data_IF_039553310979
#
_entry.id   IF_039553310979
#
_cell.length_a   1.000
_cell.length_b   1.000
_cell.length_c   1.000
_cell.angle_alpha   90.00
_cell.angle_beta   90.00
_cell.angle_gamma   90.00
#
_symmetry.space_group_name_H-M   'P 1'
#
loop_
_entity.id
_entity.type
_entity.pdbx_description
1 polymer ?
#
# COMPACT_ATOMS: atom_id res chain seq x y z
N UNK A 1 50.31 -19.72 18.84
CA UNK A 1 49.30 -18.70 18.09
C UNK A 1 47.91 -19.27 17.97
N UNK A 2 47.10 -18.07 18.68
CA UNK A 2 45.67 -17.94 19.31
C UNK A 2 44.88 -17.47 18.24
N UNK A 3 43.98 -19.06 17.91
CA UNK A 3 42.91 -18.39 16.60
C UNK A 3 41.80 -17.55 17.70
N UNK A 4 41.25 -16.38 17.20
CA UNK A 4 40.31 -15.50 17.47
C UNK A 4 39.33 -16.03 16.38
N UNK A 5 38.26 -16.45 16.82
CA UNK A 5 36.74 -16.40 15.95
C UNK A 5 36.03 -15.05 16.37
N UNK A 6 35.92 -14.22 15.15
CA UNK A 6 34.91 -13.65 15.75
C UNK A 6 33.54 -13.87 15.54
N UNK A 7 32.58 -13.73 16.51
CA UNK A 7 31.35 -13.96 16.76
C UNK A 7 30.29 -13.53 15.48
N UNK A 8 29.68 -13.99 14.85
CA UNK A 8 28.68 -13.71 14.03
C UNK A 8 27.69 -12.68 14.38
N UNK A 9 27.65 -11.79 13.57
CA UNK A 9 26.59 -10.46 14.25
C UNK A 9 25.48 -10.63 14.00
N UNK A 10 24.53 -10.53 15.49
CA UNK A 10 23.07 -10.80 15.41
C UNK A 10 22.38 -10.36 14.20
N UNK A 11 21.33 -11.17 13.86
CA UNK A 11 20.57 -10.27 13.25
C UNK A 11 19.40 -9.62 13.85
N UNK A 12 19.50 -8.22 13.78
CA UNK A 12 18.64 -7.13 13.92
C UNK A 12 17.33 -7.29 13.89
N UNK A 13 16.47 -7.98 14.95
CA UNK A 13 14.92 -8.37 15.06
C UNK A 13 14.56 -6.79 15.00
N UNK A 14 14.35 -6.28 13.69
CA UNK A 14 13.45 -5.27 13.79
C UNK A 14 11.82 -5.44 14.68
N UNK A 15 11.66 -5.14 15.88
CA UNK A 15 10.34 -5.07 16.09
C UNK A 15 9.26 -4.56 15.40
N UNK A 16 8.57 -5.68 15.25
CA UNK A 16 7.32 -5.47 14.06
C UNK A 16 6.81 -4.42 14.65
N UNK A 17 6.79 -2.99 13.48
CA UNK A 17 5.68 -1.75 13.86
C UNK A 17 4.37 -2.46 13.56
N UNK A 18 3.75 -3.75 13.46
CA UNK A 18 2.66 -4.43 12.68
C UNK A 18 1.84 -5.24 13.95
N UNK A 19 0.47 -5.25 14.35
CA UNK A 19 -0.16 -5.39 15.10
C UNK A 19 -0.57 -6.60 14.65
N UNK A 20 -0.42 -7.49 13.53
CA UNK A 20 -1.24 -8.36 12.56
C UNK A 20 -0.18 -8.17 11.45
N UNK A 21 -0.11 -9.54 11.13
CA UNK A 21 0.14 -9.85 10.04
C UNK A 21 -0.39 -9.81 8.44
N UNK A 22 -0.11 -9.50 7.29
CA UNK A 22 -0.71 -9.33 6.21
C UNK A 22 -0.63 -10.68 5.42
N UNK A 23 -2.22 -10.96 4.34
CA UNK A 23 -2.09 -11.64 3.76
C UNK A 23 -1.21 -11.40 2.35
N UNK A 24 -0.38 -12.49 1.62
CA UNK A 24 -0.06 -12.48 0.37
C UNK A 24 -1.44 -12.35 -0.62
N UNK A 25 -1.50 -11.06 -1.23
CA UNK A 25 -3.18 -10.85 -2.19
C UNK A 25 -2.57 -9.84 -3.35
N UNK A 26 -2.42 -10.36 -4.60
CA UNK A 26 -2.35 -9.69 -5.47
C UNK A 26 -3.13 -9.56 -7.07
N UNK A 27 -3.60 -8.26 -6.93
CA UNK A 27 -4.74 -8.13 -7.79
C UNK A 27 -4.42 -6.90 -8.75
N UNK A 28 -5.20 -6.30 -9.85
CA UNK A 28 -5.16 -5.31 -10.53
C UNK A 28 -5.87 -4.79 -10.16
N UNK A 29 -6.00 -3.01 -9.60
CA UNK A 29 -6.92 -2.10 -9.28
C UNK A 29 -6.97 -0.76 -10.04
N UNK A 30 -8.24 -0.43 -10.15
CA UNK A 30 -8.52 1.21 -10.34
C UNK A 30 -8.86 1.67 -9.44
N UNK A 31 -8.55 2.71 -8.88
CA UNK A 31 -8.85 3.56 -7.95
C UNK A 31 -9.01 5.33 -8.72
N UNK A 32 -9.86 5.97 -8.01
CA UNK A 32 -10.26 7.21 -7.81
C UNK A 32 -9.76 8.15 -6.48
N UNK A 33 -9.35 9.60 -7.06
CA UNK A 33 -8.95 10.05 -5.32
C UNK A 33 -9.21 11.94 -6.29
N UNK A 34 -9.01 12.56 -5.08
CA UNK A 34 -9.59 14.32 -5.36
C UNK A 34 -8.24 14.95 -5.13
N UNK A 35 -7.58 15.73 -6.14
CA UNK A 35 -6.43 16.38 -6.13
C UNK A 35 -7.14 17.34 -5.26
N UNK A 36 -6.78 18.72 -4.79
CA UNK A 36 -6.85 19.61 -4.42
C UNK A 36 -5.22 19.95 -4.29
N UNK A 37 -5.38 20.85 -5.34
CA UNK A 37 -4.44 21.86 -5.52
C UNK A 37 -5.03 23.50 -5.81
N UNK A 38 -4.18 24.31 -5.54
CA UNK A 38 -4.44 25.97 -5.17
C UNK A 38 -4.97 26.35 -6.43
N UNK A 39 -5.54 25.54 -7.67
CA UNK A 39 -6.26 25.98 -9.04
C UNK A 39 -6.74 25.03 -9.44
N UNK A 40 -7.14 23.29 -8.66
CA UNK A 40 -7.65 22.46 -9.38
C UNK A 40 -8.61 21.48 -8.44
N UNK A 41 -9.59 21.69 -8.11
CA UNK A 41 -10.38 20.47 -7.58
C UNK A 41 -10.80 19.56 -8.84
N UNK A 42 -10.21 18.35 -9.05
CA UNK A 42 -10.25 17.79 -9.89
C UNK A 42 -10.52 16.07 -9.91
N UNK A 43 -11.20 15.02 -9.68
CA UNK A 43 -10.98 13.69 -9.88
C UNK A 43 -10.23 13.48 -10.77
N UNK A 44 -9.05 12.44 -10.16
CA UNK A 44 -8.03 11.62 -11.03
C UNK A 44 -8.51 10.35 -10.62
N UNK A 45 -7.64 9.56 -11.98
CA UNK A 45 -8.65 7.96 -12.10
C UNK A 45 -6.76 7.00 -12.68
N UNK A 46 -6.71 6.13 -11.62
CA UNK A 46 -5.15 5.73 -11.56
C UNK A 46 -5.49 4.31 -11.70
N UNK A 47 -4.38 3.69 -11.71
CA UNK A 47 -4.22 2.23 -11.82
C UNK A 47 -3.53 1.54 -10.86
N UNK A 48 -3.29 0.79 -10.18
CA UNK A 48 -2.23 -0.11 -9.62
C UNK A 48 -2.64 -1.49 -9.56
N UNK A 49 -1.81 -1.68 -8.32
CA UNK A 49 -1.77 -3.40 -7.90
C UNK A 49 -1.69 -3.31 -6.59
N UNK A 50 -2.71 -3.93 -5.86
CA UNK A 50 -2.32 -4.46 -4.58
C UNK A 50 -1.72 -5.87 -4.43
N UNK A 51 -0.65 -6.03 -3.33
CA UNK A 51 -0.12 -7.02 -3.21
C UNK A 51 -0.43 -7.59 -1.92
N UNK A 52 -0.68 -6.84 -0.54
CA UNK A 52 -1.38 -7.78 0.50
C UNK A 52 -2.99 -7.58 0.70
N UNK A 53 -3.18 -7.63 1.76
CA UNK A 53 -4.60 -7.63 2.18
C UNK A 53 -4.42 -7.95 3.77
N UNK A 54 -5.26 -7.02 4.87
CA UNK A 54 -5.43 -7.27 6.07
C UNK A 54 -6.72 -6.95 6.23
N UNK A 55 -7.43 -7.15 7.38
CA UNK A 55 -8.79 -6.35 7.96
C UNK A 55 -9.15 -5.32 7.83
N UNK A 56 -7.86 -4.47 8.46
CA UNK A 56 -7.94 -2.90 8.01
C UNK A 56 -7.46 -2.10 6.83
N UNK A 57 -6.99 -2.66 6.10
CA UNK A 57 -6.36 -2.10 4.94
C UNK A 57 -5.28 -3.03 4.34
N UNK A 58 -4.80 -2.44 2.92
CA UNK A 58 -4.34 -2.90 1.42
C UNK A 58 -3.12 -2.51 1.91
N UNK A 59 -1.67 -3.11 1.14
CA UNK A 59 -0.62 -2.44 0.32
C UNK A 59 -0.85 -2.37 -1.19
N UNK A 60 -0.49 -1.03 -1.66
CA UNK A 60 -0.79 -0.68 -3.03
C UNK A 60 0.46 -0.53 -3.46
N UNK A 61 0.76 -0.99 -4.80
CA UNK A 61 1.90 -0.55 -5.97
C UNK A 61 0.98 0.71 -6.72
N UNK A 62 1.25 1.83 -7.03
CA UNK A 62 0.79 2.75 -8.10
C UNK A 62 2.25 3.29 -9.17
N UNK A 63 1.43 3.29 -10.35
CA UNK A 63 2.11 4.31 -11.37
C UNK A 63 1.66 5.70 -11.29
N UNK A 64 0.80 6.24 -9.95
CA UNK A 64 0.89 7.52 -10.22
C UNK A 64 1.00 7.76 -8.23
N UNK A 65 2.07 9.19 -8.54
CA UNK A 65 2.24 9.62 -6.65
C UNK A 65 1.00 9.71 -5.98
N UNK A 66 0.37 9.28 -4.97
CA UNK A 66 -0.21 9.03 -4.15
C UNK A 66 0.28 9.74 -2.70
N UNK A 67 0.23 10.83 -2.29
CA UNK A 67 0.07 11.37 -0.74
C UNK A 67 0.23 10.82 0.12
N UNK A 68 0.27 10.81 1.48
CA UNK A 68 -0.43 10.38 2.80
C UNK A 68 -1.34 11.47 3.10
N UNK A 69 -2.20 11.07 3.55
CA UNK A 69 -3.39 11.42 3.70
C UNK A 69 -4.66 11.71 2.97
N UNK A 70 -4.17 11.28 1.44
CA UNK A 70 -5.16 11.21 0.60
C UNK A 70 -5.97 10.30 0.52
N UNK A 71 -7.47 10.34 0.24
CA UNK A 71 -8.64 9.32 0.19
C UNK A 71 -8.14 8.64 -0.87
N UNK A 72 -8.34 7.61 -0.88
CA UNK A 72 -8.49 6.75 -2.35
C UNK A 72 -10.05 6.09 -2.48
N UNK A 73 -10.68 6.01 -3.66
CA UNK A 73 -12.03 4.93 -3.60
C UNK A 73 -11.12 4.08 -4.41
N UNK A 74 -10.84 2.89 -3.72
CA UNK A 74 -10.09 1.63 -4.67
C UNK A 74 -11.29 1.11 -4.69
N UNK A 75 -11.28 0.16 -6.41
CA UNK A 75 -12.28 -1.05 -6.84
C UNK A 75 -11.88 -1.96 -7.37
N UNK A 76 -11.70 -2.75 -5.82
CA UNK A 76 -11.43 -3.96 -5.20
C UNK A 76 -12.47 -5.35 -6.30
N UNK A 77 -11.82 -6.01 -6.84
CA UNK A 77 -12.24 -7.23 -7.76
C UNK A 77 -12.98 -8.45 -6.50
N UNK A 78 -14.20 -8.64 -6.81
CA UNK A 78 -14.62 -9.79 -5.72
C UNK A 78 -14.31 -11.36 -7.10
N UNK A 79 -13.35 -12.00 -6.19
CA UNK A 79 -13.26 -13.34 -6.61
C UNK A 79 -14.36 -14.36 -7.68
N UNK A 80 -14.14 -14.77 -8.36
CA UNK A 80 -15.20 -15.34 -9.15
C UNK A 80 -16.49 -14.95 -9.65
N UNK A 81 -16.19 -13.38 -9.45
CA UNK A 81 -17.53 -12.20 -10.22
C UNK A 81 -16.74 -11.35 -10.96
N UNK A 82 -18.07 -10.78 -11.50
CA UNK A 82 -17.59 -9.46 -12.46
C UNK A 82 -17.84 -8.18 -11.68
N UNK A 83 -17.93 -8.46 -10.11
CA UNK A 83 -18.61 -6.90 -9.49
C UNK A 83 -16.93 -6.45 -8.65
N UNK A 84 -16.99 -4.68 -8.66
CA UNK A 84 -15.94 -4.48 -8.40
C UNK A 84 -16.87 -3.71 -7.13
N UNK A 85 -15.55 -4.26 -5.82
CA UNK A 85 -15.91 -3.31 -4.44
C UNK A 85 -15.38 -2.25 -3.98
N UNK A 86 -15.83 -0.65 -4.52
CA UNK A 86 -15.50 0.26 -4.15
C UNK A 86 -15.08 0.39 -2.07
N UNK A 87 -13.97 0.51 -2.11
CA UNK A 87 -13.78 0.60 -0.44
C UNK A 87 -12.77 2.05 -0.48
N UNK A 88 -13.12 2.47 0.40
CA UNK A 88 -12.89 4.10 0.72
C UNK A 88 -11.23 4.41 1.13
N UNK A 89 -10.44 4.46 1.04
CA UNK A 89 -8.69 4.18 1.96
C UNK A 89 -8.16 5.36 2.17
N UNK A 90 -7.46 6.04 3.05
CA UNK A 90 -6.51 6.77 3.42
C UNK A 90 -5.27 5.95 3.11
N UNK A 91 -4.48 6.79 2.65
CA UNK A 91 -2.94 6.38 2.40
C UNK A 91 -2.48 6.84 3.90
N UNK A 92 -2.03 5.60 4.33
CA UNK A 92 -1.22 6.29 5.89
C UNK A 92 0.35 6.11 5.51
N UNK A 93 1.26 5.71 4.11
CA UNK A 93 2.10 6.09 3.87
C UNK A 93 2.30 5.69 2.56
N UNK A 94 3.91 6.67 1.95
CA UNK A 94 4.39 6.33 0.28
C UNK A 94 5.54 6.29 0.64
N UNK A 95 6.42 5.36 -0.67
CA UNK A 95 7.40 5.06 -0.89
C UNK A 95 7.48 4.80 -2.38
N UNK A 96 8.48 5.90 -2.54
CA UNK A 96 9.10 5.48 -4.18
C UNK A 96 9.76 4.02 -4.83
N UNK A 97 9.30 3.50 -5.56
CA UNK A 97 10.63 1.69 -5.89
C UNK A 97 10.38 2.17 -7.64
N UNK A 98 11.43 2.78 -7.62
CA UNK A 98 11.80 3.07 -8.93
C UNK A 98 10.69 3.73 -9.76
N UNK A 99 9.79 3.31 -10.93
CA UNK A 99 9.33 4.52 -11.28
C UNK A 99 7.65 4.15 -10.96
N UNK A 100 7.51 3.52 -9.98
CA UNK A 100 6.52 2.98 -9.15
C UNK A 100 6.37 3.69 -7.76
N UNK A 101 5.01 3.83 -6.88
CA UNK A 101 5.04 4.29 -5.38
C UNK A 101 4.15 3.24 -4.97
N UNK A 102 4.93 2.95 -3.35
CA UNK A 102 4.61 1.66 -2.71
C UNK A 102 3.65 2.69 -1.99
N UNK A 103 2.55 2.45 -1.69
CA UNK A 103 1.35 2.73 -0.69
C UNK A 103 0.87 2.27 0.65
N UNK A 104 1.09 2.66 2.13
CA UNK A 104 -0.09 1.82 2.75
C UNK A 104 -1.32 2.45 2.65
N UNK A 105 -2.37 1.61 2.72
CA UNK A 105 -3.77 2.13 2.61
C UNK A 105 -4.54 1.75 3.97
N UNK A 106 -5.30 2.07 4.50
CA UNK A 106 -6.20 1.62 5.60
C UNK A 106 -7.94 1.75 5.27
N UNK A 107 -8.18 0.80 5.11
CA UNK A 107 -9.73 1.22 5.37
C UNK A 107 -10.75 2.30 6.01
N UNK A 108 -11.34 3.36 5.70
CA UNK A 108 -11.72 3.84 6.13
C UNK A 108 -13.23 2.94 6.38
N UNK A 109 -13.96 2.95 7.78
CA UNK A 109 -14.85 1.80 8.35
C UNK A 109 -15.55 2.91 9.41
#
# INVERSE_FOLDING_TARGET
MAKKSTPAKEAQDTVGKRGVEREPYTCAVIFDWTVRDKKLIGLMRGQGTVVNIHACGIGLISDYPVSAGDVLKVYLPVEGTRVLLPVFSEVRWTRPAGNRFYAGLQFLV
#
